data_IF_236606538654
#
_entry.id   IF_236606538654
#
_cell.length_a   1.000
_cell.length_b   1.000
_cell.length_c   1.000
_cell.angle_alpha   90.00
_cell.angle_beta   90.00
_cell.angle_gamma   90.00
#
_symmetry.space_group_name_H-M   'P 1'
#
loop_
_entity.id
_entity.type
_entity.pdbx_description
1 polymer ?
#
# COMPACT_ATOMS: atom_id res chain seq x y z
N UNK A 1 20.90 29.00 14.46
CA UNK A 1 21.34 30.07 13.64
C UNK A 1 21.99 30.05 12.22
N UNK A 2 23.03 29.67 12.48
CA UNK A 2 24.39 29.30 11.54
C UNK A 2 24.11 28.21 10.20
N UNK A 3 23.31 27.07 11.17
CA UNK A 3 22.54 25.98 10.48
C UNK A 3 21.20 26.69 9.41
N UNK A 4 21.29 27.88 9.25
CA UNK A 4 20.01 28.49 8.21
C UNK A 4 20.99 29.34 7.09
N UNK A 5 21.04 28.39 5.89
CA UNK A 5 21.75 29.31 4.79
C UNK A 5 22.07 31.16 5.03
N UNK A 6 20.70 31.07 5.07
CA UNK A 6 20.24 32.63 4.72
C UNK A 6 20.23 33.85 5.68
N UNK A 7 20.25 33.20 6.86
CA UNK A 7 19.89 34.30 7.85
C UNK A 7 21.34 35.10 8.39
N UNK A 8 22.43 34.61 8.29
CA UNK A 8 23.54 35.89 8.16
C UNK A 8 24.11 35.85 6.87
N UNK A 9 23.80 36.57 5.97
CA UNK A 9 24.25 36.85 4.21
C UNK A 9 25.28 37.23 4.54
N UNK A 10 25.84 38.40 5.14
CA UNK A 10 26.74 39.25 5.12
C UNK A 10 27.88 38.40 6.39
N UNK A 11 28.98 38.48 5.15
CA UNK A 11 30.50 38.03 6.11
C UNK A 11 30.99 38.47 7.50
N UNK A 12 30.38 40.07 7.49
CA UNK A 12 30.66 40.66 8.87
C UNK A 12 29.67 40.25 10.26
N UNK A 13 28.12 39.74 9.42
CA UNK A 13 27.46 39.21 10.33
C UNK A 13 27.85 37.90 10.99
N UNK A 14 28.53 37.46 9.67
CA UNK A 14 29.03 35.76 10.35
C UNK A 14 30.24 35.51 11.27
N UNK A 15 31.19 36.36 11.28
CA UNK A 15 32.38 36.92 11.98
C UNK A 15 31.99 36.92 13.17
N UNK A 16 31.00 38.03 13.81
CA UNK A 16 30.30 38.07 14.88
C UNK A 16 29.70 37.00 15.71
N UNK A 17 29.11 36.51 14.68
CA UNK A 17 28.14 35.36 15.56
C UNK A 17 29.01 34.39 15.75
N UNK A 18 30.54 33.90 15.45
CA UNK A 18 31.43 32.91 15.38
C UNK A 18 32.42 33.58 16.82
N UNK A 19 32.53 34.71 16.91
CA UNK A 19 32.66 35.41 18.16
C UNK A 19 31.90 35.13 19.44
N UNK A 20 30.60 35.83 19.37
CA UNK A 20 30.01 35.21 20.09
C UNK A 20 29.79 34.34 20.38
N UNK A 21 29.62 32.79 19.65
CA UNK A 21 29.30 31.64 20.12
C UNK A 21 30.52 30.89 20.60
N UNK A 22 31.80 31.60 20.66
CA UNK A 22 33.14 31.28 21.36
C UNK A 22 32.98 31.45 22.68
N UNK A 23 32.81 33.26 22.39
CA UNK A 23 32.80 33.85 23.91
C UNK A 23 31.43 33.05 24.71
N UNK A 24 30.77 32.31 24.79
CA UNK A 24 29.62 32.07 25.15
C UNK A 24 30.29 31.07 26.29
N UNK A 25 31.27 30.14 25.79
CA UNK A 25 32.04 28.78 26.18
C UNK A 25 33.32 29.22 27.14
N UNK A 26 33.47 30.44 27.28
CA UNK A 26 34.56 31.43 27.24
C UNK A 26 35.27 30.22 28.56
N UNK A 27 36.29 29.61 28.27
CA UNK A 27 36.92 28.88 29.58
C UNK A 27 37.15 27.52 29.44
N UNK A 28 36.00 26.76 28.41
CA UNK A 28 36.01 25.55 28.39
C UNK A 28 37.19 25.23 27.25
N UNK A 29 37.34 23.68 27.14
CA UNK A 29 38.01 23.23 26.03
C UNK A 29 37.50 23.24 24.71
N UNK A 30 37.82 23.60 23.49
CA UNK A 30 37.08 23.08 22.29
C UNK A 30 36.22 22.16 22.13
N UNK A 31 36.64 21.21 22.59
CA UNK A 31 36.32 19.96 22.32
C UNK A 31 34.53 19.74 23.31
N UNK A 32 34.80 20.29 24.35
CA UNK A 32 33.56 20.07 25.14
C UNK A 32 32.52 21.07 24.72
N UNK A 33 32.78 21.96 23.83
CA UNK A 33 31.76 22.89 23.19
C UNK A 33 30.81 22.40 22.39
N UNK A 34 29.48 22.12 22.47
CA UNK A 34 28.45 22.09 21.99
C UNK A 34 28.45 22.45 20.07
N UNK A 35 29.32 23.76 19.87
CA UNK A 35 29.76 24.44 18.69
C UNK A 35 30.82 24.15 17.80
N UNK A 36 31.65 22.82 18.56
CA UNK A 36 32.84 22.80 18.43
C UNK A 36 32.75 21.09 16.72
N UNK A 37 32.42 20.90 16.58
CA UNK A 37 31.35 20.23 15.39
C UNK A 37 31.22 21.50 14.10
N UNK A 38 30.74 22.08 14.43
CA UNK A 38 30.25 23.19 14.02
C UNK A 38 31.54 24.28 13.24
N UNK A 39 32.29 24.34 14.22
CA UNK A 39 33.43 25.00 13.39
C UNK A 39 34.40 23.95 12.46
N UNK A 40 34.20 23.15 12.86
CA UNK A 40 35.64 22.10 12.02
C UNK A 40 34.32 22.40 10.89
N UNK A 41 33.32 21.78 10.74
CA UNK A 41 32.74 21.48 9.17
C UNK A 41 32.78 22.37 8.41
N UNK A 42 32.82 23.65 9.14
CA UNK A 42 32.87 25.01 8.43
C UNK A 42 34.63 25.39 8.22
N UNK A 43 35.51 25.19 8.46
CA UNK A 43 36.76 24.92 7.95
C UNK A 43 36.85 23.83 6.80
N UNK A 44 36.35 22.60 7.42
CA UNK A 44 36.65 21.25 6.64
C UNK A 44 35.43 20.51 5.94
N UNK A 45 34.89 21.55 4.96
CA UNK A 45 33.59 21.02 4.52
C UNK A 45 33.75 19.40 3.93
N UNK A 46 32.77 18.14 4.24
CA UNK A 46 33.05 17.06 3.33
C UNK A 46 33.17 16.57 2.29
N UNK A 47 32.42 17.71 1.36
CA UNK A 47 32.85 18.05 -0.12
C UNK A 47 34.41 17.65 -0.62
N UNK A 48 35.03 18.07 -0.36
CA UNK A 48 36.50 18.65 -0.50
C UNK A 48 37.15 17.16 0.04
N UNK A 49 36.33 15.79 0.19
CA UNK A 49 37.42 14.69 0.45
C UNK A 49 37.13 13.66 -1.02
N UNK A 50 35.89 13.87 -1.71
CA UNK A 50 35.58 12.99 -3.53
C UNK A 50 35.68 13.71 -4.10
N UNK A 51 37.49 13.32 -4.55
CA UNK A 51 37.80 14.02 -6.16
C UNK A 51 37.21 12.84 -7.28
N UNK A 52 36.46 12.42 -7.20
CA UNK A 52 35.81 11.60 -8.11
C UNK A 52 34.45 11.61 -8.67
N UNK A 53 34.01 12.65 -9.44
CA UNK A 53 32.56 11.72 -9.96
C UNK A 53 31.35 11.80 -9.04
N UNK A 54 31.45 11.76 -7.86
CA UNK A 54 30.20 11.56 -6.35
C UNK A 54 29.65 12.95 -7.05
N UNK A 55 27.50 12.77 -7.06
CA UNK A 55 26.98 13.96 -7.25
C UNK A 55 27.25 14.71 -5.57
N UNK A 56 27.29 16.09 -5.90
CA UNK A 56 27.64 17.14 -4.57
C UNK A 56 26.25 16.62 -4.03
N UNK A 57 26.93 15.99 -2.84
CA UNK A 57 26.09 15.28 -1.40
C UNK A 57 25.41 16.52 -0.63
N UNK A 58 24.20 17.09 -1.38
CA UNK A 58 23.65 18.61 -0.01
C UNK A 58 23.17 17.86 0.90
N UNK A 59 23.70 18.06 1.96
CA UNK A 59 23.58 17.46 2.97
C UNK A 59 22.40 18.22 3.88
N UNK A 60 21.31 17.81 4.46
CA UNK A 60 20.44 19.00 5.43
C UNK A 60 20.96 19.57 6.10
N UNK A 61 21.35 20.51 6.57
CA UNK A 61 22.14 21.59 7.26
C UNK A 61 23.81 21.99 6.79
N UNK A 62 23.90 21.84 5.31
CA UNK A 62 24.80 22.67 4.50
C UNK A 62 24.91 24.07 5.03
N UNK A 63 26.47 23.96 6.13
CA UNK A 63 26.47 25.22 6.37
C UNK A 63 26.84 25.75 5.39
N UNK A 64 27.22 27.38 5.37
CA UNK A 64 27.38 28.63 4.73
C UNK A 64 29.05 28.20 4.44
N UNK A 65 29.43 28.27 2.84
CA UNK A 65 31.08 28.48 2.38
C UNK A 65 31.58 29.93 3.29
N UNK A 66 32.58 29.61 3.82
CA UNK A 66 33.41 30.73 4.09
C UNK A 66 34.37 31.23 3.48
N UNK A 67 34.27 32.93 3.18
CA UNK A 67 35.63 32.97 2.56
C UNK A 67 37.27 33.15 3.18
N UNK A 68 38.07 33.26 2.71
CA UNK A 68 39.39 32.76 2.81
C UNK A 68 39.56 33.31 4.58
N UNK A 69 38.87 34.65 4.61
CA UNK A 69 39.67 35.85 5.30
C UNK A 69 38.71 35.14 7.08
N UNK A 70 37.24 34.71 6.80
CA UNK A 70 36.74 34.18 7.40
C UNK A 70 36.82 32.90 7.87
N UNK A 71 37.81 31.84 7.26
CA UNK A 71 38.14 30.96 7.40
C UNK A 71 39.42 31.16 8.47
N UNK A 72 40.32 31.96 8.60
CA UNK A 72 41.25 32.24 8.91
C UNK A 72 41.32 33.08 10.39
N UNK A 73 40.12 33.95 10.36
CA UNK A 73 39.67 34.24 11.27
C UNK A 73 38.91 33.34 12.45
N UNK A 74 38.20 32.01 12.32
CA UNK A 74 37.61 31.13 12.85
C UNK A 74 38.96 30.18 13.04
N UNK A 75 40.30 30.01 12.15
CA UNK A 75 41.26 29.08 12.71
C UNK A 75 42.08 29.60 13.65
N UNK A 76 42.12 31.33 13.80
CA UNK A 76 42.93 31.64 14.66
C UNK A 76 42.12 31.78 16.24
N UNK A 77 40.36 32.13 15.91
CA UNK A 77 39.93 31.86 16.99
C UNK A 77 39.75 30.26 17.95
N UNK A 78 40.03 29.26 17.40
CA UNK A 78 40.21 28.40 17.34
C UNK A 78 41.39 27.78 17.98
N UNK A 79 42.72 28.44 17.45
CA UNK A 79 43.65 28.17 17.94
C UNK A 79 44.24 28.69 19.40
N UNK A 80 45.11 28.48 19.85
CA UNK A 80 45.66 28.83 21.36
C UNK A 80 46.41 29.94 21.61
N UNK A 81 46.40 30.80 19.95
CA UNK A 81 46.94 31.97 19.89
C UNK A 81 46.49 32.79 20.94
N UNK A 82 47.26 34.05 21.19
CA UNK A 82 46.77 35.15 22.26
C UNK A 82 45.70 35.78 21.74
N UNK A 83 44.32 35.95 21.84
CA UNK A 83 43.42 36.64 21.56
C UNK A 83 43.00 38.30 21.32
N UNK A 84 44.16 38.86 22.07
CA UNK A 84 44.09 40.31 22.70
C UNK A 84 44.38 41.05 21.34
N UNK A 85 44.76 40.83 20.62
CA UNK A 85 45.52 41.68 19.40
C UNK A 85 44.41 41.47 18.14
N UNK A 86 43.88 40.36 17.91
CA UNK A 86 42.75 40.24 17.08
C UNK A 86 41.06 40.50 17.28
N UNK A 87 40.69 40.47 18.97
CA UNK A 87 39.52 40.92 18.99
C UNK A 87 39.09 41.76 19.49
N UNK A 88 40.17 42.87 18.97
CA UNK A 88 40.19 44.46 18.94
C UNK A 88 39.93 45.02 17.65
N UNK A 89 39.84 44.24 16.65
CA UNK A 89 39.75 44.77 15.12
C UNK A 89 38.02 44.69 14.88
N UNK A 90 37.46 45.49 14.33
CA UNK A 90 36.30 45.38 13.99
C UNK A 90 35.95 44.01 12.56
N UNK A 91 35.13 43.64 12.51
CA UNK A 91 34.44 42.66 11.17
C UNK A 91 34.67 42.94 10.29
N UNK A 92 34.52 44.21 10.05
CA UNK A 92 35.13 45.14 8.48
C UNK A 92 36.51 45.61 8.30
N UNK A 93 37.30 45.18 9.65
CA UNK A 93 38.76 45.16 9.51
C UNK A 93 39.35 43.98 9.14
N UNK A 94 39.04 43.06 9.34
CA UNK A 94 39.25 41.26 9.49
C UNK A 94 38.50 41.01 8.12
N UNK A 95 37.46 41.40 7.43
CA UNK A 95 37.19 40.98 5.82
C UNK A 95 37.98 42.41 5.22
N UNK A 96 38.92 43.32 5.34
CA UNK A 96 39.91 44.09 4.60
C UNK A 96 41.16 43.84 4.67
N UNK A 97 41.03 42.98 5.31
CA UNK A 97 42.73 42.08 5.64
C UNK A 97 43.38 41.40 4.98
N UNK A 98 44.52 41.85 4.31
CA UNK A 98 45.31 40.95 3.67
C UNK A 98 45.01 39.46 3.64
N UNK A 99 44.97 38.57 2.15
CA UNK A 99 44.63 37.36 2.59
C UNK A 99 46.36 36.78 3.58
N UNK A 100 45.94 36.21 4.43
CA UNK A 100 46.62 35.06 4.89
C UNK A 100 47.47 34.27 3.99
N UNK A 101 48.96 34.02 4.24
CA UNK A 101 49.80 32.97 3.43
C UNK A 101 49.07 31.81 4.85
N UNK A 102 48.93 31.15 3.99
CA UNK A 102 48.48 29.68 4.60
C UNK A 102 48.99 28.61 5.83
N UNK A 103 48.93 28.90 6.98
CA UNK A 103 49.40 28.19 7.50
C UNK A 103 48.64 27.27 8.49
N UNK A 104 48.74 25.93 7.88
CA UNK A 104 48.17 24.71 8.23
C UNK A 104 47.48 24.40 9.40
N UNK A 105 47.11 25.09 10.64
CA UNK A 105 46.77 24.38 11.31
C UNK A 105 46.23 23.28 12.13
N UNK A 106 47.07 22.16 12.69
CA UNK A 106 46.24 20.78 12.66
C UNK A 106 45.42 20.97 13.70
N UNK A 107 44.04 20.13 13.53
CA UNK A 107 42.97 19.91 14.27
C UNK A 107 42.85 18.91 14.20
N UNK A 108 43.18 17.50 13.80
CA UNK A 108 43.50 16.85 13.75
C UNK A 108 42.60 16.05 15.24
N UNK A 109 43.66 16.29 15.94
CA UNK A 109 43.21 16.02 17.76
C UNK A 109 41.59 16.66 18.44
N UNK A 110 41.05 17.40 18.07
CA UNK A 110 39.99 18.00 17.93
C UNK A 110 38.77 17.08 17.21
N UNK A 111 39.24 17.10 16.23
CA UNK A 111 38.36 15.83 15.31
C UNK A 111 38.40 14.44 16.04
N UNK A 112 39.53 14.08 16.34
CA UNK A 112 39.12 12.84 16.94
C UNK A 112 38.66 12.88 18.41
N UNK A 113 38.76 13.13 19.23
CA UNK A 113 37.83 14.04 20.41
C UNK A 113 36.32 14.09 20.19
N UNK A 114 35.84 14.73 19.28
CA UNK A 114 34.69 15.05 18.45
C UNK A 114 33.99 13.67 18.00
N UNK A 115 34.84 12.86 17.57
CA UNK A 115 34.52 11.21 16.91
C UNK A 115 34.46 10.58 17.62
N UNK A 116 34.93 10.03 18.81
CA UNK A 116 35.16 9.52 19.80
C UNK A 116 33.86 9.74 20.70
N UNK A 117 33.31 10.75 20.98
CA UNK A 117 32.27 11.65 21.51
C UNK A 117 30.81 11.07 21.33
N UNK A 118 31.03 11.58 19.41
CA UNK A 118 29.96 10.94 18.50
C UNK A 118 29.82 9.35 18.64
N UNK A 119 30.75 8.93 19.32
CA UNK A 119 30.84 6.89 19.16
C UNK A 119 30.01 6.64 20.33
N UNK A 120 29.93 7.57 21.49
CA UNK A 120 29.29 6.99 22.61
C UNK A 120 27.71 7.32 22.41
N UNK A 121 27.13 7.85 21.45
CA UNK A 121 26.27 8.48 21.43
C UNK A 121 25.16 7.41 21.10
N UNK A 122 23.74 7.36 21.62
CA UNK A 122 22.72 6.07 20.67
C UNK A 122 22.58 6.28 19.54
N UNK A 123 22.58 5.27 18.83
CA UNK A 123 22.38 5.61 17.25
C UNK A 123 20.94 6.39 17.19
N UNK A 124 19.97 6.27 17.93
CA UNK A 124 18.96 7.55 17.47
C UNK A 124 19.52 8.61 17.46
N UNK A 125 20.05 9.10 18.36
CA UNK A 125 20.66 10.65 18.27
C UNK A 125 21.73 10.64 17.25
N UNK A 126 22.30 9.33 16.11
CA UNK A 126 23.08 9.96 14.82
C UNK A 126 22.37 10.36 13.65
N UNK A 127 20.90 9.71 13.92
CA UNK A 127 20.37 9.71 12.37
C UNK A 127 19.02 10.17 12.90
N UNK A 128 18.96 11.54 13.75
CA UNK A 128 18.06 12.61 13.48
C UNK A 128 18.14 13.45 12.49
N UNK A 129 16.60 13.54 12.28
CA UNK A 129 16.31 14.53 11.21
C UNK A 129 15.94 16.00 11.93
N UNK A 130 16.58 17.02 11.20
CA UNK A 130 16.15 18.08 11.93
C UNK A 130 15.22 18.59 11.75
N UNK A 131 14.17 18.89 13.47
CA UNK A 131 13.06 19.12 13.74
C UNK A 131 12.79 20.51 12.58
N UNK A 132 13.91 21.47 12.25
CA UNK A 132 14.02 22.74 11.82
C UNK A 132 14.14 22.77 10.42
N UNK A 133 13.39 23.14 9.52
CA UNK A 133 13.23 23.17 8.08
C UNK A 133 13.73 24.81 7.67
N UNK A 134 14.92 24.81 7.48
CA UNK A 134 15.04 26.18 6.51
C UNK A 134 14.36 26.60 5.35
N UNK A 135 13.72 28.02 5.65
CA UNK A 135 12.54 28.28 4.77
C UNK A 135 13.06 28.99 3.64
N UNK A 136 12.41 28.22 2.23
CA UNK A 136 12.93 28.81 0.95
C UNK A 136 12.54 30.33 0.45
N UNK A 137 13.71 31.18 1.14
CA UNK A 137 13.85 32.55 0.67
C UNK A 137 12.64 33.52 1.41
N UNK A 138 12.94 34.42 2.35
CA UNK A 138 12.48 35.73 2.15
C UNK A 138 13.58 36.61 1.80
N UNK A 139 13.76 36.92 0.16
CA UNK A 139 14.59 37.65 -0.13
C UNK A 139 14.78 39.28 0.39
N UNK A 140 13.92 39.64 1.72
CA UNK A 140 13.40 41.15 1.67
C UNK A 140 12.80 40.78 2.97
N UNK A 141 13.64 41.98 3.87
CA UNK A 141 13.10 42.05 5.48
C UNK A 141 11.89 42.93 5.38
N UNK A 142 10.98 42.12 4.56
CA UNK A 142 9.49 42.69 5.17
C UNK A 142 8.93 42.03 5.78
N UNK A 143 8.45 42.89 7.20
CA UNK A 143 7.54 42.15 7.85
C UNK A 143 5.90 42.80 7.42
N UNK A 144 5.80 42.70 6.25
CA UNK A 144 4.26 42.25 5.71
C UNK A 144 4.21 40.61 5.52
N UNK A 145 2.98 40.56 6.46
CA UNK A 145 2.43 38.73 6.53
C UNK A 145 1.63 38.72 5.64
N UNK A 146 1.92 38.62 4.79
CA UNK A 146 0.68 38.52 3.28
C UNK A 146 -0.17 37.11 3.84
N UNK A 147 -0.72 37.11 4.58
CA UNK A 147 -1.67 36.32 4.68
C UNK A 147 -2.53 35.38 3.67
N UNK A 148 -1.69 35.05 2.43
CA UNK A 148 -2.62 34.75 1.28
C UNK A 148 -1.61 33.66 0.80
N UNK A 149 -0.33 33.42 1.40
CA UNK A 149 0.93 32.52 0.79
C UNK A 149 1.13 30.82 1.84
N UNK A 150 0.35 30.70 2.64
CA UNK A 150 0.35 29.49 3.37
C UNK A 150 0.69 28.35 2.28
N UNK A 151 -0.49 27.80 1.47
CA UNK A 151 -0.45 26.70 0.36
C UNK A 151 0.65 26.86 -0.42
N UNK A 152 0.98 27.89 -0.75
CA UNK A 152 2.47 27.91 -1.88
C UNK A 152 3.47 28.61 -1.14
N UNK A 153 3.78 28.70 0.01
CA UNK A 153 4.68 28.24 1.12
C UNK A 153 5.12 26.73 1.31
N UNK A 154 3.57 26.08 1.43
CA UNK A 154 3.95 24.66 1.56
C UNK A 154 3.89 23.73 0.51
N UNK A 155 3.82 24.36 -0.47
CA UNK A 155 4.31 23.97 -1.76
C UNK A 155 5.51 23.92 -2.30
N UNK A 156 6.06 25.11 -1.91
CA UNK A 156 7.40 24.96 -2.16
C UNK A 156 8.12 24.77 -0.58
N UNK A 157 8.15 24.52 0.17
CA UNK A 157 8.60 23.62 1.17
C UNK A 157 8.33 22.19 1.15
N UNK A 158 7.50 21.12 0.27
CA UNK A 158 7.14 19.81 0.21
C UNK A 158 7.12 19.50 -1.29
N UNK A 159 6.78 20.24 -2.27
CA UNK A 159 6.98 19.54 -3.68
C UNK A 159 7.90 20.66 -4.72
N UNK A 160 8.37 21.80 -4.15
CA UNK A 160 9.32 22.81 -5.32
C UNK A 160 10.43 21.53 -5.43
N UNK A 161 10.99 22.25 -6.83
CA UNK A 161 12.42 21.82 -7.49
C UNK A 161 13.48 21.73 -6.75
N UNK A 162 13.56 22.46 -5.45
CA UNK A 162 14.19 22.34 -4.24
C UNK A 162 13.85 22.51 -2.88
N UNK A 163 12.82 21.73 -2.73
CA UNK A 163 12.31 21.68 -1.75
C UNK A 163 13.33 20.85 -0.37
N UNK A 164 13.25 21.66 0.68
CA UNK A 164 14.04 21.20 1.90
C UNK A 164 13.45 19.91 2.53
N UNK A 165 12.42 19.72 2.13
CA UNK A 165 12.21 18.30 2.36
C UNK A 165 12.63 16.64 1.66
N UNK A 166 12.91 17.25 0.53
CA UNK A 166 13.49 16.42 -0.36
C UNK A 166 15.19 16.36 0.21
N UNK A 167 15.60 17.25 0.94
CA UNK A 167 16.86 16.66 1.31
C UNK A 167 16.85 16.28 2.87
N UNK A 168 15.97 16.25 3.25
CA UNK A 168 16.24 16.05 5.19
C UNK A 168 15.42 14.66 4.82
N UNK A 169 13.96 14.65 4.35
CA UNK A 169 13.80 13.32 4.62
C UNK A 169 13.49 12.17 3.38
N UNK A 170 13.92 12.58 2.37
CA UNK A 170 14.55 11.38 1.55
C UNK A 170 15.48 10.91 1.81
N UNK A 171 15.48 9.14 1.81
CA UNK A 171 16.87 8.74 1.96
C UNK A 171 17.23 8.97 0.80
N UNK A 172 18.89 8.91 0.80
CA UNK A 172 19.86 8.80 -0.03
C UNK A 172 20.20 7.87 -0.66
N UNK A 173 19.57 6.99 -1.90
CA UNK A 173 19.67 6.14 -2.25
C UNK A 173 21.11 5.96 -2.64
N UNK A 174 22.31 5.63 -2.06
CA UNK A 174 23.46 5.21 -2.24
C UNK A 174 23.79 3.92 -2.49
N UNK A 175 22.62 3.36 -3.36
CA UNK A 175 23.24 2.21 -4.12
C UNK A 175 23.95 2.58 -5.29
N UNK A 176 25.11 2.23 -5.65
CA UNK A 176 25.94 2.07 -7.10
C UNK A 176 24.76 1.21 -7.87
N UNK A 177 24.26 1.66 -9.05
CA UNK A 177 23.61 1.57 -10.06
C UNK A 177 23.57 0.14 -10.60
N UNK A 178 22.45 -1.21 -10.10
CA UNK A 178 23.27 -2.35 -10.62
C UNK A 178 23.53 -2.69 -11.88
N UNK A 179 25.32 -3.73 -11.92
CA UNK A 179 24.77 -4.24 -13.38
C UNK A 179 24.17 -4.28 -14.25
N UNK A 180 23.95 -4.07 -15.05
CA UNK A 180 22.83 -4.54 -16.17
C UNK A 180 23.49 -6.13 -16.58
N UNK A 181 22.48 -6.65 -16.72
CA UNK A 181 22.97 -7.95 -17.42
C UNK A 181 22.57 -8.14 -19.00
N UNK A 182 23.97 -7.90 -19.73
CA UNK A 182 23.97 -7.64 -21.75
C UNK A 182 23.12 -8.83 -22.13
N UNK A 183 21.77 -8.79 -21.99
CA UNK A 183 20.96 -9.70 -22.79
C UNK A 183 20.60 -9.63 -24.09
N UNK A 184 21.67 -9.66 -24.54
CA UNK A 184 21.36 -9.51 -26.51
C UNK A 184 20.46 -10.45 -27.21
N UNK A 185 20.69 -11.95 -26.57
CA UNK A 185 19.81 -12.90 -27.26
C UNK A 185 18.49 -12.86 -26.60
N UNK A 186 18.29 -12.05 -25.74
CA UNK A 186 16.71 -12.47 -25.23
C UNK A 186 15.41 -11.56 -25.74
N UNK A 187 14.46 -12.13 -25.39
CA UNK A 187 13.13 -11.22 -26.40
C UNK A 187 13.02 -10.34 -25.26
N UNK A 188 13.12 -8.76 -25.40
CA UNK A 188 12.60 -7.83 -24.70
C UNK A 188 10.98 -7.70 -24.69
N UNK A 189 10.40 -7.98 -23.54
CA UNK A 189 9.35 -8.12 -23.55
C UNK A 189 8.52 -7.09 -23.23
N UNK A 190 9.39 -6.06 -22.41
CA UNK A 190 8.77 -4.65 -22.37
C UNK A 190 10.22 -3.38 -22.20
N UNK A 191 10.09 -2.53 -22.81
CA UNK A 191 11.58 -1.27 -22.98
C UNK A 191 10.91 0.04 -22.23
N UNK A 192 11.17 0.08 -20.62
CA UNK A 192 10.57 1.03 -19.90
C UNK A 192 11.55 2.30 -20.85
N UNK A 193 12.31 2.34 -21.38
CA UNK A 193 13.25 3.59 -21.82
C UNK A 193 12.49 4.36 -22.96
N UNK A 194 11.58 4.19 -23.81
CA UNK A 194 10.77 4.75 -24.74
C UNK A 194 9.25 5.30 -23.86
N UNK A 195 9.39 6.58 -23.74
CA UNK A 195 8.04 6.94 -22.83
C UNK A 195 6.91 7.58 -23.56
N UNK A 196 7.47 6.96 -24.95
CA UNK A 196 6.39 7.57 -26.19
C UNK A 196 5.77 6.46 -26.67
N UNK A 197 5.72 5.06 -26.24
CA UNK A 197 5.24 4.04 -26.37
C UNK A 197 4.81 3.36 -25.41
N UNK A 198 4.87 3.61 -24.58
CA UNK A 198 4.11 3.02 -22.99
C UNK A 198 4.18 4.41 -22.06
N UNK A 199 2.75 4.47 -21.92
CA UNK A 199 2.10 5.24 -20.73
C UNK A 199 1.51 4.64 -19.54
N UNK A 200 2.40 4.71 -18.53
CA UNK A 200 2.10 4.02 -17.43
C UNK A 200 0.68 4.12 -16.70
N UNK A 201 -0.48 3.33 -17.36
CA UNK A 201 -1.79 3.62 -16.55
C UNK A 201 -1.87 2.54 -15.15
N UNK A 202 -2.86 3.60 -14.82
CA UNK A 202 -2.98 3.09 -13.04
C UNK A 202 -4.73 2.48 -13.44
N UNK A 203 -4.41 1.24 -12.97
CA UNK A 203 -6.17 0.53 -12.87
C UNK A 203 -6.45 1.47 -11.76
N UNK A 204 -7.81 1.68 -12.07
CA UNK A 204 -8.24 2.75 -11.21
C UNK A 204 -8.86 1.81 -9.92
N UNK A 205 -9.44 0.65 -10.46
CA UNK A 205 -10.21 -0.58 -9.82
C UNK A 205 -9.31 -1.39 -9.08
N UNK A 206 -7.64 -1.12 -9.26
CA UNK A 206 -6.74 -1.75 -8.08
C UNK A 206 -7.32 -1.11 -6.51
N UNK A 207 -7.08 -2.17 -5.95
CA UNK A 207 -7.72 -1.67 -4.34
C UNK A 207 -9.11 -1.05 -4.07
N UNK A 208 -9.92 -1.64 -5.17
CA UNK A 208 -11.05 -0.83 -4.85
C UNK A 208 -11.79 -2.30 -4.37
N UNK A 209 -12.27 -2.05 -2.78
CA UNK A 209 -12.78 -3.36 -2.49
C UNK A 209 -13.47 -3.87 -3.71
N UNK A 210 -13.90 -5.25 -3.26
CA UNK A 210 -15.54 -4.91 -4.17
C UNK A 210 -16.47 -5.42 -3.18
N UNK A 211 -17.08 -4.32 -2.75
CA UNK A 211 -17.95 -4.30 -1.42
C UNK A 211 -19.29 -5.24 -1.99
N UNK A 212 -19.79 -5.09 -2.98
CA UNK A 212 -20.66 -6.11 -3.52
C UNK A 212 -20.70 -7.49 -3.38
N UNK A 213 -19.50 -8.22 -3.48
CA UNK A 213 -18.87 -9.27 -3.52
C UNK A 213 -18.81 -9.43 -1.77
N UNK A 214 -18.13 -8.80 -1.20
CA UNK A 214 -18.48 -9.08 0.30
C UNK A 214 -19.85 -8.82 0.88
N UNK A 215 -20.48 -7.99 0.43
CA UNK A 215 -22.03 -7.55 1.60
C UNK A 215 -22.88 -9.14 0.57
N UNK A 216 -23.01 -9.73 -0.52
CA UNK A 216 -23.81 -10.70 -1.64
C UNK A 216 -22.66 -11.61 -0.20
N UNK A 217 -21.55 -11.92 -0.18
CA UNK A 217 -20.99 -13.48 0.68
C UNK A 217 -21.63 -13.68 2.01
N UNK A 218 -21.43 -12.02 2.95
CA UNK A 218 -22.39 -11.78 4.30
C UNK A 218 -23.59 -12.35 3.86
N UNK A 219 -24.50 -11.75 2.79
CA UNK A 219 -26.24 -12.66 3.14
C UNK A 219 -26.41 -13.70 2.66
N UNK A 220 -25.13 -14.25 1.80
CA UNK A 220 -24.94 -15.89 1.83
C UNK A 220 -25.06 -16.54 2.99
N UNK A 221 -23.72 -16.08 3.59
CA UNK A 221 -23.25 -16.80 4.91
C UNK A 221 -24.44 -16.99 5.90
N UNK A 222 -25.09 -15.78 6.03
CA UNK A 222 -26.82 -15.88 6.85
C UNK A 222 -27.39 -16.56 6.21
N UNK A 223 -27.69 -16.69 5.02
CA UNK A 223 -28.83 -17.92 4.11
C UNK A 223 -28.66 -19.71 4.74
N UNK A 224 -26.89 -19.47 4.50
CA UNK A 224 -27.01 -21.04 4.73
C UNK A 224 -27.28 -21.44 6.41
N UNK A 225 -27.85 -20.56 7.13
CA UNK A 225 -28.16 -20.84 8.38
C UNK A 225 -29.32 -20.17 8.97
N UNK A 226 -29.44 -19.68 8.46
CA UNK A 226 -31.83 -19.07 8.41
C UNK A 226 -32.33 -18.83 7.42
N UNK A 227 -33.61 -18.63 7.09
CA UNK A 227 -34.37 -17.72 6.00
C UNK A 227 -33.87 -16.58 5.86
N UNK A 228 -33.36 -16.12 5.16
CA UNK A 228 -33.07 -14.58 4.42
C UNK A 228 -34.45 -13.75 4.55
N UNK A 229 -34.36 -12.33 4.99
CA UNK A 229 -35.66 -11.69 4.91
C UNK A 229 -36.35 -11.25 3.36
N UNK A 230 -37.07 -11.18 3.18
CA UNK A 230 -37.94 -10.74 1.75
C UNK A 230 -36.81 -9.80 1.20
N UNK A 231 -36.84 -8.70 1.77
CA UNK A 231 -35.60 -7.63 1.38
C UNK A 231 -34.04 -8.04 0.86
N UNK A 232 -33.65 -8.89 2.12
CA UNK A 232 -32.51 -9.00 1.94
C UNK A 232 -32.40 -10.59 0.57
N UNK A 233 -32.99 -11.25 0.48
CA UNK A 233 -33.32 -11.87 -0.97
C UNK A 233 -33.63 -11.25 -2.34
N UNK A 234 -33.91 -10.11 -1.67
CA UNK A 234 -34.30 -9.31 -3.29
C UNK A 234 -32.79 -8.72 -3.43
N UNK A 235 -32.10 -8.40 -2.40
CA UNK A 235 -31.26 -7.72 -2.66
C UNK A 235 -30.11 -8.68 -3.22
N UNK A 236 -29.57 -9.84 -2.69
CA UNK A 236 -28.82 -10.74 -3.40
C UNK A 236 -29.40 -11.42 -4.67
N UNK A 237 -30.85 -11.40 -4.77
CA UNK A 237 -30.40 -11.85 -6.27
C UNK A 237 -30.46 -10.96 -7.57
N UNK A 238 -30.60 -9.35 -7.03
CA UNK A 238 -30.24 -8.36 -7.70
C UNK A 238 -28.54 -8.39 -8.50
N UNK A 239 -27.79 -8.28 -7.13
CA UNK A 239 -26.65 -8.58 -7.22
C UNK A 239 -26.11 -9.69 -8.09
N UNK A 240 -26.88 -10.78 -8.19
CA UNK A 240 -26.53 -11.90 -8.62
C UNK A 240 -26.67 -11.73 -10.04
N UNK A 241 -28.18 -11.00 -10.35
CA UNK A 241 -28.14 -10.49 -11.92
C UNK A 241 -27.27 -9.68 -12.19
N UNK A 242 -26.84 -8.48 -11.47
CA UNK A 242 -26.06 -7.57 -12.33
C UNK A 242 -24.64 -8.27 -12.65
N UNK A 243 -23.90 -8.89 -11.97
CA UNK A 243 -22.91 -9.32 -11.70
C UNK A 243 -22.44 -11.09 -11.73
N UNK A 244 -22.98 -11.91 -12.88
CA UNK A 244 -23.30 -13.38 -13.28
C UNK A 244 -21.64 -13.88 -12.47
N UNK A 245 -20.32 -13.56 -12.34
CA UNK A 245 -19.17 -14.10 -11.89
C UNK A 245 -18.98 -14.09 -10.21
N UNK A 246 -20.25 -13.58 -9.57
CA UNK A 246 -20.33 -13.13 -8.26
C UNK A 246 -20.44 -14.75 -7.68
N UNK A 247 -21.24 -15.75 -8.43
CA UNK A 247 -21.23 -17.00 -7.77
C UNK A 247 -20.16 -17.38 -7.39
N UNK A 248 -19.04 -17.50 -8.45
CA UNK A 248 -17.88 -18.11 -8.15
C UNK A 248 -16.86 -17.38 -6.82
N UNK A 249 -17.44 -16.36 -6.37
CA UNK A 249 -17.33 -15.56 -5.29
C UNK A 249 -18.15 -15.58 -3.90
N UNK A 250 -19.23 -15.91 -4.52
CA UNK A 250 -20.11 -16.21 -3.05
C UNK A 250 -19.12 -17.26 -2.26
N UNK A 251 -18.85 -18.65 -2.40
CA UNK A 251 -18.23 -19.69 -1.90
C UNK A 251 -19.12 -20.46 -1.35
N UNK A 252 -20.19 -20.72 -2.14
CA UNK A 252 -21.62 -21.92 -2.26
C UNK A 252 -20.02 -23.34 -2.56
N UNK A 253 -20.04 -23.77 -1.89
CA UNK A 253 -19.57 -25.25 -1.64
C UNK A 253 -20.64 -26.61 -1.89
N UNK A 254 -20.42 -27.27 -2.26
CA UNK A 254 -21.50 -29.02 -2.41
C UNK A 254 -21.81 -29.36 -1.33
N UNK A 255 -21.13 -29.06 -0.11
CA UNK A 255 -21.35 -29.07 1.27
C UNK A 255 -22.47 -28.63 1.80
N UNK A 256 -22.70 -27.67 1.39
CA UNK A 256 -23.77 -26.19 2.21
C UNK A 256 -24.74 -25.74 1.02
N UNK A 257 -24.76 -26.72 -0.11
CA UNK A 257 -25.89 -26.30 -0.38
C UNK A 257 -27.01 -27.41 0.40
N UNK A 258 -27.80 -28.39 0.57
CA UNK A 258 -28.93 -28.70 1.32
C UNK A 258 -29.11 -27.43 2.86
N UNK A 259 -27.87 -27.04 3.22
CA UNK A 259 -28.35 -26.53 4.35
C UNK A 259 -29.41 -25.34 3.52
N UNK A 260 -28.97 -24.32 2.65
CA UNK A 260 -29.31 -23.38 1.47
C UNK A 260 -30.78 -23.99 1.11
N UNK A 261 -30.71 -25.12 0.45
CA UNK A 261 -32.22 -25.30 -0.21
C UNK A 261 -33.29 -25.51 1.04
N UNK A 262 -32.38 -25.98 2.32
CA UNK A 262 -34.00 -25.98 3.08
C UNK A 262 -34.42 -24.90 4.05
N UNK A 263 -33.22 -23.40 4.23
CA UNK A 263 -33.55 -22.14 4.46
C UNK A 263 -33.78 -21.36 3.06
N UNK A 264 -34.05 -21.33 2.06
CA UNK A 264 -34.13 -20.60 0.95
C UNK A 264 -33.66 -21.56 -0.51
N UNK A 265 -34.84 -21.67 -0.90
CA UNK A 265 -34.71 -22.69 -2.30
C UNK A 265 -35.13 -21.75 -3.20
N UNK A 266 -35.83 -20.14 -3.05
CA UNK A 266 -35.60 -19.76 -4.28
C UNK A 266 -34.06 -19.13 -4.66
N UNK A 267 -33.02 -18.66 -3.83
CA UNK A 267 -31.79 -18.28 -3.89
C UNK A 267 -31.02 -19.37 -4.53
N UNK A 268 -30.99 -20.63 -4.11
CA UNK A 268 -30.46 -21.82 -4.33
C UNK A 268 -30.77 -22.21 -5.81
N UNK A 269 -31.85 -22.08 -6.43
CA UNK A 269 -32.27 -22.31 -7.70
C UNK A 269 -31.42 -21.20 -8.61
N UNK A 270 -31.32 -19.91 -8.22
CA UNK A 270 -31.33 -18.85 -9.21
C UNK A 270 -29.66 -19.07 -9.37
N UNK A 271 -28.63 -19.63 -8.38
CA UNK A 271 -27.54 -20.03 -7.80
C UNK A 271 -27.08 -21.11 -8.71
N UNK A 272 -27.79 -22.16 -8.61
CA UNK A 272 -28.16 -23.43 -9.26
C UNK A 272 -27.72 -23.02 -10.86
N UNK A 273 -28.71 -22.29 -11.97
CA UNK A 273 -29.09 -21.97 -12.76
C UNK A 273 -28.25 -21.10 -13.15
N UNK A 274 -26.85 -20.26 -12.79
CA UNK A 274 -26.25 -19.89 -12.96
C UNK A 274 -25.12 -20.93 -13.13
N UNK A 275 -24.46 -21.66 -12.36
CA UNK A 275 -23.46 -22.41 -12.44
C UNK A 275 -24.01 -23.42 -13.27
N UNK A 276 -25.22 -23.72 -13.94
CA UNK A 276 -25.43 -24.59 -15.03
C UNK A 276 -24.03 -24.99 -16.18
N UNK A 277 -23.57 -23.90 -16.33
CA UNK A 277 -22.18 -23.54 -17.52
C UNK A 277 -20.64 -24.34 -16.97
N UNK A 278 -20.77 -24.21 -15.49
CA UNK A 278 -19.37 -24.61 -15.02
C UNK A 278 -19.05 -26.03 -15.48
N UNK A 279 -18.26 -26.58 -14.93
CA UNK A 279 -17.87 -28.21 -15.07
C UNK A 279 -18.04 -28.75 -13.36
N UNK A 280 -18.20 -27.61 -12.68
CA UNK A 280 -18.61 -28.30 -11.09
C UNK A 280 -19.88 -28.45 -11.04
N UNK A 281 -20.64 -28.43 -11.90
CA UNK A 281 -21.97 -28.76 -11.44
C UNK A 281 -22.71 -30.11 -11.22
N UNK A 282 -21.95 -31.04 -11.86
CA UNK A 282 -22.06 -32.31 -11.45
C UNK A 282 -22.04 -32.55 -9.99
N UNK A 283 -21.39 -31.97 -9.36
CA UNK A 283 -20.66 -32.24 -8.15
C UNK A 283 -22.00 -32.06 -6.96
N UNK A 284 -22.75 -30.43 -7.47
CA UNK A 284 -23.87 -30.07 -6.56
C UNK A 284 -25.02 -31.16 -7.01
N UNK A 285 -25.03 -31.67 -8.40
CA UNK A 285 -26.18 -32.89 -8.60
C UNK A 285 -26.37 -33.42 -7.79
N UNK A 286 -24.71 -34.19 -7.40
CA UNK A 286 -24.49 -35.82 -6.65
C UNK A 286 -25.04 -35.24 -5.49
N UNK A 287 -24.83 -33.90 -4.78
CA UNK A 287 -25.58 -33.44 -3.33
C UNK A 287 -26.93 -33.52 -3.66
N UNK A 288 -27.56 -33.04 -4.20
CA UNK A 288 -28.99 -32.81 -4.95
C UNK A 288 -29.63 -34.03 -4.60
N UNK A 289 -29.18 -35.28 -5.51
CA UNK A 289 -29.78 -36.31 -5.44
C UNK A 289 -29.99 -36.89 -4.09
N UNK A 290 -28.96 -37.12 -3.45
CA UNK A 290 -28.40 -37.55 -1.81
C UNK A 290 -28.96 -36.74 -0.46
N UNK A 291 -29.98 -35.70 -0.91
CA UNK A 291 -30.46 -35.13 -0.08
C UNK A 291 -31.72 -35.70 0.50
N UNK A 292 -31.76 -35.21 1.66
CA UNK A 292 -33.59 -36.01 2.23
C UNK A 292 -34.66 -35.47 1.09
N UNK A 293 -35.05 -36.03 1.39
CA UNK A 293 -36.94 -35.45 0.44
C UNK A 293 -37.91 -34.58 1.10
N UNK A 294 -37.48 -33.55 0.76
CA UNK A 294 -38.50 -32.23 1.53
C UNK A 294 -39.22 -31.47 0.28
N UNK A 295 -40.18 -30.96 0.52
CA UNK A 295 -40.93 -29.77 -0.30
C UNK A 295 -39.57 -28.86 -1.06
N UNK A 296 -38.83 -28.47 -0.48
CA UNK A 296 -37.55 -27.01 -0.67
C UNK A 296 -37.00 -28.06 -2.26
N UNK A 297 -36.46 -29.15 -1.41
CA UNK A 297 -35.57 -29.58 -2.32
C UNK A 297 -36.34 -30.48 -3.57
N UNK A 298 -37.80 -30.88 -3.76
CA UNK A 298 -38.28 -31.11 -4.54
C UNK A 298 -39.10 -29.30 -5.63
N UNK A 299 -39.31 -28.61 -4.94
CA UNK A 299 -39.42 -27.47 -5.53
C UNK A 299 -38.02 -27.12 -6.50
N UNK A 300 -36.71 -26.77 -5.76
CA UNK A 300 -35.48 -26.65 -6.32
C UNK A 300 -35.14 -27.24 -7.79
N UNK A 301 -35.37 -28.69 -7.57
CA UNK A 301 -35.03 -29.37 -8.89
C UNK A 301 -36.68 -29.49 -10.03
N UNK A 302 -37.90 -29.55 -9.69
CA UNK A 302 -38.91 -28.91 -10.35
C UNK A 302 -38.40 -27.65 -11.27
N UNK A 303 -38.41 -26.67 -10.70
CA UNK A 303 -37.49 -25.51 -10.97
C UNK A 303 -36.90 -25.46 -12.43
N UNK A 304 -35.90 -26.22 -11.44
CA UNK A 304 -34.06 -26.18 -12.74
C UNK A 304 -34.84 -26.95 -13.88
N UNK A 305 -35.75 -27.99 -13.69
CA UNK A 305 -36.28 -29.01 -14.84
C UNK A 305 -36.80 -28.41 -15.59
N UNK A 306 -37.71 -27.35 -15.09
CA UNK A 306 -38.36 -26.53 -16.51
C UNK A 306 -37.45 -25.49 -17.00
N UNK A 307 -36.46 -24.82 -16.78
CA UNK A 307 -35.64 -23.69 -16.35
C UNK A 307 -34.84 -24.24 -17.82
N UNK A 308 -34.07 -25.36 -17.83
CA UNK A 308 -33.06 -26.01 -18.35
C UNK A 308 -32.74 -27.52 -18.55
N UNK A 309 -32.70 -27.63 -19.94
CA UNK A 309 -32.58 -29.15 -20.36
C UNK A 309 -31.59 -29.94 -19.08
N UNK A 310 -31.78 -30.57 -18.04
CA UNK A 310 -30.79 -31.53 -17.53
C UNK A 310 -31.00 -32.69 -18.07
N UNK A 311 -29.70 -33.31 -17.72
CA UNK A 311 -29.49 -34.83 -18.11
C UNK A 311 -30.20 -35.62 -18.03
N UNK A 312 -30.97 -36.36 -18.53
CA UNK A 312 -32.06 -37.27 -18.50
C UNK A 312 -31.00 -38.73 -17.26
N UNK A 313 -29.96 -38.51 -16.80
CA UNK A 313 -29.21 -39.69 -16.18
C UNK A 313 -29.83 -39.15 -15.25
N UNK A 314 -29.43 -37.82 -14.46
CA UNK A 314 -29.66 -36.96 -13.47
C UNK A 314 -31.24 -37.29 -12.76
N UNK A 315 -32.60 -36.81 -13.85
CA UNK A 315 -33.55 -36.91 -13.84
C UNK A 315 -34.64 -38.25 -13.23
N UNK A 316 -33.51 -39.17 -14.03
CA UNK A 316 -33.77 -41.02 -13.24
C UNK A 316 -33.25 -41.27 -12.14
N UNK A 317 -31.75 -40.60 -11.26
CA UNK A 317 -31.38 -41.43 -10.32
C UNK A 317 -31.98 -40.08 -9.74
N UNK A 318 -32.56 -39.39 -9.82
CA UNK A 318 -33.67 -38.19 -8.57
C UNK A 318 -34.53 -38.83 -7.79
N UNK A 319 -35.65 -39.74 -9.49
CA UNK A 319 -36.57 -40.38 -9.23
C UNK A 319 -36.18 -41.62 -8.44
N UNK A 320 -35.08 -42.31 -9.14
CA UNK A 320 -34.63 -43.48 -8.14
C UNK A 320 -34.87 -43.43 -6.80
N UNK A 321 -33.92 -42.64 -6.45
CA UNK A 321 -33.86 -42.64 -4.95
C UNK A 321 -34.89 -42.03 -4.06
N UNK A 322 -35.76 -41.23 -4.99
CA UNK A 322 -37.39 -40.70 -4.28
C UNK A 322 -37.99 -42.16 -4.17
N UNK A 323 -37.87 -42.96 -4.48
CA UNK A 323 -38.53 -44.20 -4.65
C UNK A 323 -38.18 -44.87 -3.47
N UNK A 324 -37.29 -44.61 -3.23
CA UNK A 324 -36.49 -45.94 -2.66
C UNK A 324 -36.09 -45.53 -1.28
N UNK A 325 -36.63 -44.23 -1.21
CA UNK A 325 -36.33 -43.48 -0.16
C UNK A 325 -37.65 -43.36 0.44
N UNK A 326 -38.86 -43.59 -0.35
CA UNK A 326 -40.59 -43.75 0.25
C UNK A 326 -40.40 -45.36 0.92
N UNK A 327 -39.28 -46.12 0.05
CA UNK A 327 -40.11 -47.57 0.56
C UNK A 327 -39.38 -48.16 1.91
N UNK A 328 -38.53 -46.96 1.74
CA UNK A 328 -37.58 -47.20 3.19
C UNK A 328 -38.07 -46.98 4.70
N UNK A 329 -38.78 -45.60 4.26
CA UNK A 329 -39.67 -45.23 5.31
C UNK A 329 -41.09 -46.08 6.17
N UNK A 330 -40.24 -46.65 7.30
CA UNK A 330 -41.38 -47.32 8.13
C UNK A 330 -42.93 -47.01 8.70
N UNK A 331 -42.90 -45.45 9.06
CA UNK A 331 -44.48 -44.49 8.98
C UNK A 331 -44.80 -44.42 7.84
N UNK A 332 -45.93 -45.47 8.12
CA UNK A 332 -47.04 -45.18 7.07
C UNK A 332 -47.65 -43.85 6.98
N UNK A 333 -47.74 -43.17 7.78
CA UNK A 333 -48.87 -41.72 7.86
C UNK A 333 -47.81 -40.92 7.03
N UNK A 334 -45.61 -40.81 6.96
CA UNK A 334 -45.09 -39.72 6.89
C UNK A 334 -44.77 -40.62 5.18
N UNK A 335 -44.98 -41.33 4.73
CA UNK A 335 -44.82 -42.34 3.55
C UNK A 335 -45.93 -42.01 2.81
N UNK A 336 -46.92 -42.04 2.98
CA UNK A 336 -48.14 -41.58 1.99
C UNK A 336 -48.21 -40.39 1.90
N UNK A 337 -47.74 -39.20 2.79
CA UNK A 337 -47.43 -37.70 2.73
C UNK A 337 -46.41 -37.72 1.70
N UNK A 338 -44.91 -38.07 1.41
CA UNK A 338 -44.48 -38.15 0.58
C UNK A 338 -44.49 -38.87 -0.54
N UNK A 339 -44.84 -39.88 -0.40
CA UNK A 339 -45.45 -40.76 -1.94
C UNK A 339 -46.40 -39.69 -2.64
N UNK A 340 -47.46 -38.82 -1.85
CA UNK A 340 -48.28 -37.96 -2.30
C UNK A 340 -47.28 -36.71 -3.32
N UNK A 341 -46.21 -36.28 -2.30
CA UNK A 341 -45.70 -35.23 -2.83
C UNK A 341 -44.68 -35.56 -4.03
N UNK A 342 -44.06 -36.78 -4.10
CA UNK A 342 -43.36 -37.33 -5.61
C UNK A 342 -44.37 -37.78 -6.29
N UNK A 343 -45.78 -38.08 -6.30
CA UNK A 343 -46.77 -38.24 -7.62
C UNK A 343 -46.74 -36.90 -8.12
N UNK A 344 -46.79 -35.92 -7.22
CA UNK A 344 -47.36 -34.83 -7.80
C UNK A 344 -46.48 -34.42 -8.95
N UNK A 345 -44.87 -34.36 -8.15
CA UNK A 345 -43.56 -34.17 -8.96
C UNK A 345 -43.69 -34.45 -10.04
N UNK A 346 -43.65 -36.01 -10.08
CA UNK A 346 -43.84 -36.83 -11.25
C UNK A 346 -44.60 -36.53 -12.54
N UNK A 347 -46.23 -36.24 -12.06
CA UNK A 347 -47.11 -35.35 -12.64
C UNK A 347 -46.37 -34.09 -13.45
N UNK A 348 -46.17 -33.29 -12.71
CA UNK A 348 -45.41 -32.28 -13.37
C UNK A 348 -44.02 -32.34 -14.24
N UNK A 349 -43.53 -33.43 -14.27
CA UNK A 349 -42.24 -33.86 -14.82
C UNK A 349 -43.15 -34.31 -16.67
N UNK A 350 -44.18 -35.22 -16.42
CA UNK A 350 -45.03 -36.09 -17.20
C UNK A 350 -45.62 -34.56 -18.29
N UNK A 351 -46.39 -33.43 -17.62
CA UNK A 351 -46.96 -32.42 -18.19
C UNK A 351 -45.92 -31.53 -18.95
N UNK A 352 -44.54 -31.08 -18.14
CA UNK A 352 -43.61 -30.55 -19.10
C UNK A 352 -42.79 -31.67 -20.28
N UNK A 353 -43.07 -32.94 -20.33
CA UNK A 353 -42.62 -33.52 -21.64
C UNK A 353 -40.86 -33.89 -21.42
N UNK A 354 -40.55 -33.48 -20.01
CA UNK A 354 -39.58 -33.83 -19.97
C UNK A 354 -39.06 -35.38 -19.79
N UNK A 355 -40.00 -36.32 -18.80
CA UNK A 355 -39.65 -37.58 -19.33
C UNK A 355 -40.89 -37.87 -20.50
N UNK A 356 -39.70 -38.49 -21.58
CA UNK A 356 -40.72 -39.56 -22.50
C UNK A 356 -40.84 -40.81 -21.41
N UNK A 357 -42.19 -40.86 -21.07
CA UNK A 357 -42.28 -42.58 -20.95
C UNK A 357 -43.00 -42.93 -22.27
N UNK A 358 -41.50 -43.46 -22.66
CA UNK A 358 -41.74 -44.68 -23.81
C UNK A 358 -42.09 -45.89 -22.71
N UNK A 359 -43.30 -45.94 -23.24
CA UNK A 359 -43.85 -47.65 -22.51
C UNK A 359 -43.43 -48.53 -23.41
N UNK A 360 -42.34 -49.25 -23.54
CA UNK A 360 -41.86 -50.34 -23.87
C UNK A 360 -43.25 -51.21 -24.15
N UNK A 361 -43.88 -51.34 -24.90
CA UNK A 361 -44.75 -51.65 -25.04
C UNK A 361 -44.55 -53.87 -25.03
N UNK A 362 -44.99 -54.28 -23.73
CA UNK A 362 -44.89 -55.51 -24.54
C UNK A 362 -45.79 -56.06 -26.02
N UNK A 363 -45.05 -55.80 -27.05
CA UNK A 363 -45.33 -56.44 -28.25
C UNK A 363 -44.30 -57.61 -28.41
N UNK A 364 -44.28 -58.18 -27.45
CA UNK A 364 -42.75 -59.78 -27.80
C UNK A 364 -44.03 -60.56 -29.00
N UNK A 365 -43.50 -60.53 -29.68
CA UNK A 365 -44.33 -61.43 -30.89
C UNK A 365 -43.68 -62.91 -30.92
N UNK A 366 -44.13 -63.70 -30.83
CA UNK A 366 -43.59 -65.46 -31.31
C UNK A 366 -45.41 -65.50 -30.23
#
# INVERSE_FOLDING_TARGET
MLLQNNLLPEPEQRLVAFTLLYELYRGEPLANTPFASVFIHLLHPPEHQSNVGAPKLEYPGQLPRLFPQEKHFLTQLMSDVSKDSFMKKTAVQVINADPPQHSPTDFSMIQLLLAEKQSELPQTCKTGIPVIVSLPEKGSNSYTTDAGSDDALIKKLATGDDAPMNKVYKPEFVTLAPPLLNCQDELVWLNPTTPKEHYPVYDSSMCVPDIAGYEARQLMNKAYKSALSIPQQQQLLTELENDSKLVYHIGLTPSKLPDLVENNPLIAIEVLLKLMQSKQITEYFSVLVNMEMSLHSMEVVNRLTTTVDLPTEFVHLYISNCISTCETIKDRYMQNRLVRLVCVFLQSLIRNKIINVQIQGAYSTT
#
